data_IF_049183293647
#
_entry.id   IF_049183293647
#
_cell.length_a   1.000
_cell.length_b   1.000
_cell.length_c   1.000
_cell.angle_alpha   90.00
_cell.angle_beta   90.00
_cell.angle_gamma   90.00
#
_symmetry.space_group_name_H-M   'P 1'
#
loop_
_entity.id
_entity.type
_entity.pdbx_description
1 polymer ?
#
# COMPACT_ATOMS: atom_id res chain seq x y z
N UNK A 1 11.66 -3.54 30.29
CA UNK A 1 10.34 -4.02 30.53
C UNK A 1 10.13 -3.89 31.79
N UNK A 2 8.46 -3.39 31.60
CA UNK A 2 7.91 -2.86 32.63
C UNK A 2 7.06 -4.41 32.33
N UNK A 3 6.63 -4.46 33.89
CA UNK A 3 5.30 -5.83 33.50
C UNK A 3 3.91 -5.57 33.80
N UNK A 4 3.79 -3.87 33.49
CA UNK A 4 1.99 -3.70 33.02
C UNK A 4 2.60 -2.68 32.48
N UNK A 5 1.38 -2.73 31.44
CA UNK A 5 1.13 -0.87 30.45
C UNK A 5 -0.16 -0.35 29.94
N UNK A 6 -0.41 0.59 29.53
CA UNK A 6 -2.03 0.92 29.31
C UNK A 6 -1.75 0.55 27.92
N UNK A 7 -1.18 0.60 27.30
CA UNK A 7 -1.37 -0.22 25.84
C UNK A 7 0.34 -1.20 25.07
N UNK A 8 -0.27 -2.59 24.76
CA UNK A 8 0.85 -2.95 24.03
C UNK A 8 0.24 -2.84 22.87
N UNK A 9 1.36 -3.08 21.90
CA UNK A 9 1.77 -2.93 20.21
C UNK A 9 2.37 -3.83 20.03
N UNK A 10 1.27 -4.73 19.56
CA UNK A 10 2.44 -6.07 18.38
C UNK A 10 2.48 -5.59 17.07
N UNK A 11 3.80 -5.48 17.05
CA UNK A 11 4.55 -5.19 15.64
C UNK A 11 4.74 -3.86 15.32
N UNK A 12 5.56 -3.79 15.45
CA UNK A 12 6.47 -1.78 14.24
C UNK A 12 5.93 -2.08 12.81
N UNK A 13 5.04 -2.38 12.69
CA UNK A 13 5.06 -1.77 10.78
C UNK A 13 4.14 -0.88 11.10
N UNK A 14 4.14 -0.11 9.59
CA UNK A 14 3.28 1.60 9.48
C UNK A 14 1.94 1.91 10.56
N UNK A 15 1.20 0.87 10.69
CA UNK A 15 -0.02 0.99 11.62
C UNK A 15 0.09 1.04 12.98
N UNK A 16 1.19 0.05 13.49
CA UNK A 16 1.41 0.16 14.77
C UNK A 16 2.17 1.34 15.09
N UNK A 17 3.46 1.39 14.53
CA UNK A 17 4.50 2.59 15.07
C UNK A 17 3.42 3.85 15.17
N UNK A 18 2.55 4.27 13.77
CA UNK A 18 1.75 5.31 14.28
C UNK A 18 0.73 5.23 15.29
N UNK A 19 0.03 4.15 15.34
CA UNK A 19 -0.86 3.92 17.01
C UNK A 19 -0.25 3.85 18.00
N UNK A 20 1.30 3.48 18.62
CA UNK A 20 2.19 3.83 19.31
C UNK A 20 2.36 5.53 19.37
N UNK A 21 2.81 6.02 18.65
CA UNK A 21 2.85 7.46 18.64
C UNK A 21 1.83 8.24 19.07
N UNK A 22 0.55 7.97 18.92
CA UNK A 22 -0.52 8.51 19.01
C UNK A 22 -0.90 8.48 20.57
N UNK A 23 -0.83 6.58 21.02
CA UNK A 23 -0.83 6.81 22.58
C UNK A 23 0.24 6.68 23.24
N UNK A 24 1.74 7.05 22.86
CA UNK A 24 2.37 7.34 23.94
C UNK A 24 2.20 9.29 24.07
N UNK A 25 1.76 9.85 23.13
CA UNK A 25 1.72 11.64 22.71
C UNK A 25 0.45 11.55 23.75
N UNK A 26 -0.53 10.77 23.71
CA UNK A 26 -1.76 10.73 24.90
C UNK A 26 -1.51 10.58 26.43
N UNK A 27 -0.26 10.68 26.37
CA UNK A 27 0.23 10.40 28.03
C UNK A 27 -0.02 8.80 28.64
N UNK A 28 -0.21 7.80 27.61
CA UNK A 28 -0.35 6.08 27.89
C UNK A 28 0.80 5.65 27.74
N UNK A 29 1.36 5.08 28.66
CA UNK A 29 2.33 3.94 29.19
C UNK A 29 2.04 3.22 28.13
N UNK A 30 3.18 2.98 26.83
CA UNK A 30 3.02 2.36 25.41
C UNK A 30 4.04 1.47 25.64
N UNK A 31 3.82 0.24 25.46
CA UNK A 31 4.84 -0.68 24.69
C UNK A 31 4.71 -1.11 23.41
N UNK A 32 5.87 -1.40 22.54
CA UNK A 32 5.64 -2.33 21.03
C UNK A 32 6.27 -3.34 21.35
N UNK A 33 6.36 -4.19 20.44
CA UNK A 33 6.92 -5.43 20.69
C UNK A 33 6.95 -5.76 18.56
N UNK A 34 8.11 -5.87 19.22
CA UNK A 34 8.83 -6.10 17.10
C UNK A 34 9.61 -7.53 17.07
N UNK A 35 8.67 -8.52 16.47
CA UNK A 35 10.27 -9.46 16.45
C UNK A 35 11.43 -9.23 15.39
N UNK A 36 11.81 -8.07 14.49
CA UNK A 36 12.84 -8.02 13.63
C UNK A 36 13.65 -7.29 14.50
N UNK A 37 14.82 -7.21 14.05
CA UNK A 37 15.67 -6.49 14.57
C UNK A 37 15.51 -4.72 14.45
N UNK A 38 14.73 -4.15 13.30
CA UNK A 38 13.91 -2.99 13.30
C UNK A 38 12.46 -2.93 12.90
N UNK A 39 12.47 -1.97 12.93
CA UNK A 39 11.23 -1.46 12.57
C UNK A 39 10.82 -1.74 10.79
N UNK A 40 9.16 -1.46 10.47
CA UNK A 40 9.15 -1.22 9.41
C UNK A 40 8.01 -2.52 8.70
N UNK A 41 8.21 -3.41 9.69
CA UNK A 41 7.00 -4.43 9.22
C UNK A 41 7.26 -5.14 7.01
N UNK A 42 6.62 -4.91 6.46
CA UNK A 42 6.56 -5.20 5.30
C UNK A 42 7.40 -4.37 4.22
N UNK A 43 7.52 -2.88 5.01
CA UNK A 43 8.33 -2.01 4.15
C UNK A 43 10.08 -2.27 5.04
N UNK A 44 10.12 -3.43 4.08
CA UNK A 44 11.87 -3.58 4.50
C UNK A 44 12.51 -3.21 3.36
N UNK A 45 14.22 -3.02 3.48
CA UNK A 45 15.10 -3.10 2.19
C UNK A 45 14.86 -4.28 1.95
N UNK A 46 15.01 -4.29 0.34
CA UNK A 46 15.72 -5.86 -0.16
C UNK A 46 17.11 -5.41 -0.01
N UNK A 47 17.89 -6.99 -0.41
CA UNK A 47 18.90 -6.85 -0.42
C UNK A 47 19.46 -6.48 -1.79
N UNK A 48 20.30 -4.92 -1.80
CA UNK A 48 20.70 -5.06 -2.81
C UNK A 48 22.49 -4.82 -3.10
N UNK A 49 23.21 -4.74 -4.06
CA UNK A 49 24.97 -4.50 -3.51
C UNK A 49 24.99 -3.21 -3.07
N UNK A 50 26.17 -3.25 -2.58
CA UNK A 50 26.70 -2.09 -1.59
C UNK A 50 26.16 -0.32 -2.61
N UNK A 51 25.58 0.32 -1.84
CA UNK A 51 25.43 1.58 -2.68
C UNK A 51 24.36 1.68 -3.40
N UNK A 52 23.42 0.57 -3.79
CA UNK A 52 22.25 0.86 -4.04
C UNK A 52 21.37 0.75 -2.99
N UNK A 53 20.17 1.13 -3.37
CA UNK A 53 19.01 0.94 -2.02
C UNK A 53 17.71 0.73 -2.79
N UNK A 54 17.32 -0.80 -2.48
CA UNK A 54 16.29 -1.16 -2.92
C UNK A 54 15.12 -0.95 -1.58
N UNK A 55 13.60 -1.51 -1.83
CA UNK A 55 12.97 -1.80 -0.99
C UNK A 55 12.23 -2.96 -1.21
N UNK A 56 11.43 -3.55 -0.13
CA UNK A 56 10.54 -4.67 -0.54
C UNK A 56 9.38 -4.79 -1.13
N UNK A 57 8.95 -3.65 -0.71
CA UNK A 57 7.55 -2.89 -1.47
C UNK A 57 7.56 -1.76 -2.50
N UNK A 58 6.84 -1.95 -3.26
CA UNK A 58 6.60 -0.56 -3.54
C UNK A 58 5.06 0.21 -2.90
N UNK A 59 5.82 1.55 -2.03
CA UNK A 59 4.97 1.45 -0.60
C UNK A 59 5.28 3.09 -1.62
N UNK A 60 5.40 3.68 -2.53
CA UNK A 60 5.99 5.09 -2.98
C UNK A 60 4.24 6.28 -2.69
N UNK A 61 3.36 5.51 -2.90
CA UNK A 61 2.50 6.40 -2.87
C UNK A 61 1.53 6.88 -1.43
N UNK A 62 1.50 8.16 -1.05
CA UNK A 62 0.51 8.79 -0.24
C UNK A 62 0.06 9.59 -1.02
N UNK A 63 -1.27 9.81 -0.46
CA UNK A 63 -1.39 11.41 -0.38
C UNK A 63 -0.59 12.47 0.27
N UNK A 64 -0.25 13.69 -0.47
CA UNK A 64 0.56 14.77 0.22
C UNK A 64 0.04 15.81 0.12
N UNK A 65 0.87 16.95 1.12
CA UNK A 65 0.63 18.01 0.98
C UNK A 65 -0.87 18.54 2.00
N UNK A 66 -1.46 17.38 2.95
CA UNK A 66 -2.34 18.16 3.40
C UNK A 66 -4.11 17.15 3.52
N UNK A 67 -4.27 16.10 2.89
CA UNK A 67 -4.69 15.62 2.62
C UNK A 67 -4.55 14.03 3.21
N UNK A 68 -3.68 13.36 2.99
CA UNK A 68 -3.41 11.98 3.67
C UNK A 68 -2.97 11.62 4.84
N UNK A 69 -3.69 10.91 5.21
CA UNK A 69 -3.69 10.12 6.98
C UNK A 69 -2.24 10.05 7.41
N UNK A 70 -1.08 9.63 6.45
CA UNK A 70 0.12 9.59 6.96
C UNK A 70 1.00 11.12 7.15
N UNK A 71 0.62 12.00 6.31
CA UNK A 71 0.74 13.55 6.15
C UNK A 71 0.50 14.26 7.90
N UNK A 72 -0.86 13.76 7.74
CA UNK A 72 -1.41 14.44 8.97
C UNK A 72 -1.09 13.77 10.23
N UNK A 73 -0.81 12.21 10.40
CA UNK A 73 -0.60 11.55 11.50
C UNK A 73 1.16 12.26 11.78
N UNK A 74 1.73 12.36 10.77
CA UNK A 74 3.27 13.18 11.40
C UNK A 74 3.09 14.32 12.04
N UNK A 75 2.10 15.37 11.47
CA UNK A 75 1.92 16.11 11.77
C UNK A 75 1.96 16.46 13.18
N UNK A 76 0.35 15.77 13.72
CA UNK A 76 -0.27 15.53 14.78
C UNK A 76 0.80 14.71 16.06
N UNK A 77 1.63 13.91 15.69
CA UNK A 77 2.47 13.51 16.71
C UNK A 77 3.82 13.96 16.62
N UNK A 78 3.76 15.11 15.97
CA UNK A 78 5.52 15.58 15.80
C UNK A 78 6.71 14.15 15.04
N UNK A 79 6.47 13.33 14.11
CA UNK A 79 6.89 12.66 13.39
C UNK A 79 7.94 13.44 12.68
N UNK A 80 9.13 13.66 12.51
CA UNK A 80 9.94 14.02 11.37
C UNK A 80 9.79 13.20 9.68
N UNK A 81 9.03 13.22 9.58
CA UNK A 81 8.42 12.85 8.22
C UNK A 81 8.88 13.59 7.04
N UNK A 82 9.73 13.30 6.23
CA UNK A 82 10.20 14.11 4.80
C UNK A 82 9.29 13.93 3.47
N UNK A 83 8.50 14.24 2.93
CA UNK A 83 7.64 13.86 1.95
C UNK A 83 8.69 14.61 0.94
N UNK A 84 8.56 13.59 -0.37
CA UNK A 84 9.06 14.13 -1.68
C UNK A 84 7.81 13.71 -2.61
N UNK A 85 7.82 14.81 -3.45
CA UNK A 85 6.76 14.18 -4.95
C UNK A 85 7.67 13.28 -5.44
N UNK A 86 6.73 12.41 -6.24
CA UNK A 86 6.67 11.49 -7.30
C UNK A 86 6.34 11.94 -8.70
N UNK A 87 7.04 11.77 -9.41
CA UNK A 87 7.32 12.09 -11.13
C UNK A 87 5.56 11.41 -11.34
N UNK A 88 4.74 11.89 -11.99
CA UNK A 88 4.09 11.74 -12.52
C UNK A 88 3.85 10.23 -13.59
N UNK A 89 3.22 9.33 -13.32
CA UNK A 89 3.37 8.06 -14.35
C UNK A 89 3.33 8.31 -15.50
N UNK A 90 4.02 7.39 -16.55
CA UNK A 90 3.76 7.52 -18.33
C UNK A 90 2.77 5.93 -18.53
N UNK A 91 2.09 6.04 -19.58
CA UNK A 91 1.29 4.62 -19.71
C UNK A 91 2.28 4.49 -21.33
N UNK A 92 2.90 3.12 -21.20
CA UNK A 92 3.69 2.63 -22.68
C UNK A 92 2.78 1.63 -22.96
N UNK A 93 2.28 1.67 -24.65
CA UNK A 93 1.87 0.60 -25.48
C UNK A 93 2.50 0.12 -25.83
N UNK A 94 2.71 -1.54 -25.18
CA UNK A 94 4.00 -2.15 -25.97
C UNK A 94 3.84 -2.89 -27.26
N UNK A 95 4.98 -2.88 -27.78
CA UNK A 95 4.49 -3.27 -29.58
C UNK A 95 4.36 -2.03 -30.39
N UNK A 96 3.98 -0.95 -29.79
CA UNK A 96 3.42 0.09 -30.54
C UNK A 96 4.32 1.43 -30.66
N UNK A 97 5.18 1.73 -29.07
CA UNK A 97 5.97 2.48 -29.23
C UNK A 97 5.23 4.17 -28.45
N UNK A 98 3.84 3.95 -28.76
CA UNK A 98 3.24 5.15 -28.21
C UNK A 98 3.17 4.92 -26.61
N UNK A 99 3.82 6.84 -26.14
CA UNK A 99 4.15 6.84 -24.72
C UNK A 99 3.56 7.99 -24.20
N UNK A 100 3.11 7.82 -23.21
CA UNK A 100 2.56 9.24 -22.66
C UNK A 100 2.14 9.47 -21.44
N UNK A 101 2.34 10.62 -20.92
CA UNK A 101 2.08 10.78 -19.29
C UNK A 101 0.62 10.66 -19.05
N UNK A 102 0.66 10.09 -17.79
CA UNK A 102 -1.30 10.03 -17.06
C UNK A 102 -1.08 11.55 -16.63
N UNK A 103 -2.62 12.03 -17.20
CA UNK A 103 -2.89 13.39 -17.22
C UNK A 103 -2.56 14.23 -15.70
N UNK A 104 -2.03 14.92 -15.37
CA UNK A 104 -1.51 16.14 -14.23
C UNK A 104 -3.19 16.39 -14.07
N UNK A 105 -3.24 15.75 -12.92
CA UNK A 105 -4.95 16.66 -12.18
C UNK A 105 -5.58 17.18 -13.16
N UNK A 106 -6.83 16.44 -13.56
CA UNK A 106 -7.61 17.26 -13.82
C UNK A 106 -8.80 17.76 -12.71
N UNK A 107 -9.17 19.09 -12.88
CA UNK A 107 -9.95 19.86 -11.74
C UNK A 107 -11.65 19.77 -12.67
N UNK A 108 -11.61 19.60 -13.69
CA UNK A 108 -13.11 19.30 -14.11
C UNK A 108 -13.07 18.21 -15.06
N UNK A 109 -14.36 17.87 -14.96
CA UNK A 109 -14.36 16.65 -16.46
C UNK A 109 -14.15 17.51 -18.00
N UNK A 110 -14.33 18.99 -18.12
CA UNK A 110 -14.14 19.35 -19.20
C UNK A 110 -12.47 18.99 -19.69
N UNK A 111 -11.93 19.20 -18.63
CA UNK A 111 -10.33 18.77 -18.31
C UNK A 111 -9.48 17.65 -18.75
N UNK A 112 -10.31 16.62 -18.23
CA UNK A 112 -9.89 14.75 -18.63
C UNK A 112 -10.34 14.85 -20.44
N UNK A 113 -11.84 15.69 -20.63
CA UNK A 113 -12.29 15.22 -21.66
C UNK A 113 -10.77 15.53 -22.64
N UNK A 114 -10.78 17.12 -22.66
CA UNK A 114 -9.82 17.63 -23.71
C UNK A 114 -8.31 16.79 -23.37
N UNK A 115 -8.01 16.27 -22.53
CA UNK A 115 -6.41 15.81 -22.27
C UNK A 115 -6.68 14.10 -22.99
N UNK A 116 -8.02 13.37 -23.02
CA UNK A 116 -8.09 12.40 -23.41
C UNK A 116 -8.23 12.47 -24.78
N UNK A 117 -8.84 13.40 -25.46
CA UNK A 117 -9.13 13.47 -26.95
C UNK A 117 -7.54 14.05 -27.53
N UNK A 118 -7.12 15.03 -26.49
CA UNK A 118 -5.39 15.02 -26.89
C UNK A 118 -4.31 13.53 -27.40
N UNK A 119 -5.01 12.22 -26.69
CA UNK A 119 -4.22 11.20 -26.73
C UNK A 119 -4.38 10.63 -27.97
N UNK A 120 -5.63 10.38 -28.81
CA UNK A 120 -6.23 9.77 -29.44
C UNK A 120 -6.33 10.57 -31.27
N UNK A 121 -6.53 9.86 -32.07
CA UNK A 121 -6.20 10.60 -33.40
C UNK A 121 -7.77 11.41 -33.53
N UNK A 122 -9.07 10.49 -33.21
CA UNK A 122 -10.31 10.70 -33.39
C UNK A 122 -11.02 11.68 -32.24
N UNK A 123 -11.68 12.33 -32.56
CA UNK A 123 -12.16 12.93 -31.00
C UNK A 123 -13.05 12.39 -31.06
N UNK A 124 -13.75 12.25 -29.47
CA UNK A 124 -14.93 11.41 -28.40
C UNK A 124 -16.21 12.37 -29.56
N UNK A 125 -16.78 11.01 -29.48
CA UNK A 125 -18.49 11.49 -29.75
C UNK A 125 -19.10 12.50 -28.78
N UNK A 126 -20.07 13.26 -29.18
CA UNK A 126 -20.86 14.48 -28.25
C UNK A 126 -21.17 12.97 -26.85
N UNK A 127 -22.21 12.07 -27.47
CA UNK A 127 -22.68 11.03 -26.19
C UNK A 127 -21.68 10.87 -24.89
N UNK A 128 -20.43 10.13 -25.73
CA UNK A 128 -19.36 9.82 -25.02
C UNK A 128 -18.96 10.45 -24.00
N UNK A 129 -18.58 12.07 -24.60
CA UNK A 129 -18.24 13.55 -23.87
C UNK A 129 -19.56 13.82 -22.72
N UNK A 130 -20.33 13.95 -22.83
CA UNK A 130 -21.71 13.73 -21.81
C UNK A 130 -21.65 12.57 -20.79
N UNK A 131 -21.05 11.30 -20.76
CA UNK A 131 -20.84 9.84 -20.67
C UNK A 131 -19.98 10.12 -19.70
N UNK A 132 -18.71 11.00 -20.24
CA UNK A 132 -17.40 11.26 -19.02
C UNK A 132 -18.04 12.35 -18.03
N UNK A 133 -18.39 13.39 -18.69
CA UNK A 133 -18.68 14.32 -17.62
C UNK A 133 -19.86 13.40 -16.67
N UNK A 134 -20.81 13.08 -16.68
CA UNK A 134 -21.62 12.07 -16.32
C UNK A 134 -20.62 11.52 -14.65
N UNK A 135 -19.75 10.68 -15.60
CA UNK A 135 -19.13 9.80 -14.42
C UNK A 135 -18.40 10.29 -13.73
N UNK A 136 -17.57 11.50 -14.10
CA UNK A 136 -16.40 12.59 -13.02
C UNK A 136 -16.79 12.71 -12.33
N UNK A 137 -18.65 13.75 -12.70
CA UNK A 137 -19.04 14.03 -11.77
C UNK A 137 -19.92 13.68 -10.53
N UNK A 138 -20.10 12.80 -10.91
CA UNK A 138 -20.78 11.42 -10.20
C UNK A 138 -19.95 10.94 -9.28
N UNK A 139 -18.28 10.81 -9.90
CA UNK A 139 -17.36 10.40 -9.04
C UNK A 139 -16.77 11.02 -7.73
N UNK A 140 -16.69 12.92 -8.47
CA UNK A 140 -16.66 13.63 -7.60
C UNK A 140 -17.37 13.90 -6.32
N UNK A 141 -18.82 13.64 -6.68
CA UNK A 141 -20.12 13.77 -5.35
C UNK A 141 -20.43 12.83 -4.40
N UNK A 142 -19.62 11.83 -4.82
CA UNK A 142 -19.26 11.12 -3.65
C UNK A 142 -18.66 11.60 -2.58
N UNK A 143 -19.04 12.10 -1.66
CA UNK A 143 -17.85 12.13 -0.12
C UNK A 143 -16.86 10.86 -0.13
N UNK A 144 -16.03 12.26 0.36
CA UNK A 144 -14.43 11.00 0.21
C UNK A 144 -13.99 9.63 1.35
N UNK A 145 -14.48 10.19 2.19
CA UNK A 145 -15.07 8.62 4.17
C UNK A 145 -16.26 7.93 2.73
N UNK A 146 -17.41 8.18 1.95
CA UNK A 146 -18.51 7.38 1.86
C UNK A 146 -17.46 6.29 1.04
N UNK A 147 -16.12 6.34 0.16
CA UNK A 147 -15.92 5.75 -0.96
C UNK A 147 -15.16 4.43 0.02
N UNK A 148 -15.28 4.06 1.50
CA UNK A 148 -14.30 3.84 1.86
C UNK A 148 -15.58 2.77 3.27
N UNK A 149 -16.97 3.09 3.03
CA UNK A 149 -17.85 2.19 3.77
C UNK A 149 -19.05 1.32 2.74
N UNK A 150 -19.35 0.76 3.95
CA UNK A 150 -20.50 0.24 3.02
C UNK A 150 -21.94 0.81 2.40
N UNK A 151 -22.17 0.62 0.79
CA UNK A 151 -21.95 -0.51 0.16
C UNK A 151 -20.43 -0.54 -0.49
N UNK A 152 -19.86 0.71 -0.84
CA UNK A 152 -19.22 0.68 -1.83
C UNK A 152 -17.85 0.18 -1.61
N UNK A 153 -17.57 0.06 -0.55
CA UNK A 153 -16.29 -0.64 0.02
C UNK A 153 -16.40 -1.95 -0.20
N UNK A 154 -17.91 -2.73 -0.40
CA UNK A 154 -17.62 -4.64 -0.32
C UNK A 154 -18.31 -4.75 -1.91
N UNK A 155 -18.45 -3.97 -2.70
CA UNK A 155 -19.04 -4.36 -4.08
C UNK A 155 -18.21 -4.02 -5.06
N UNK A 156 -17.66 -5.54 -5.68
CA UNK A 156 -16.75 -5.59 -6.67
C UNK A 156 -17.50 -4.29 -8.18
N UNK A 157 -16.38 -3.67 -8.85
CA UNK A 157 -16.19 -2.44 -9.73
C UNK A 157 -17.07 -2.65 -11.23
N UNK A 158 -16.87 -4.35 -11.20
CA UNK A 158 -17.73 -5.42 -12.26
C UNK A 158 -19.91 -5.01 -12.20
N UNK A 159 -19.87 -5.01 -11.05
CA UNK A 159 -21.12 -5.11 -10.31
C UNK A 159 -21.97 -3.51 -10.05
N UNK A 160 -20.81 -2.43 -10.13
CA UNK A 160 -20.97 -0.92 -9.94
C UNK A 160 -20.81 -0.05 -11.22
N UNK A 161 -20.05 -0.61 -12.27
CA UNK A 161 -19.81 -0.10 -13.50
C UNK A 161 -21.06 0.42 -14.28
N UNK A 162 -22.04 0.09 -14.58
CA UNK A 162 -23.39 0.72 -15.29
C UNK A 162 -24.43 1.33 -14.71
N UNK A 163 -24.09 2.21 -13.12
CA UNK A 163 -24.26 2.83 -12.25
C UNK A 163 -23.19 4.22 -12.46
N UNK A 164 -22.45 3.91 -13.29
CA UNK A 164 -20.98 4.94 -13.50
C UNK A 164 -21.32 5.49 -14.60
N UNK A 165 -21.39 4.43 -15.95
CA UNK A 165 -21.67 4.36 -16.92
C UNK A 165 -22.25 3.14 -17.81
N UNK A 166 -22.54 3.52 -18.89
CA UNK A 166 -23.38 2.24 -20.05
C UNK A 166 -22.18 2.86 -21.25
N UNK A 167 -21.45 3.77 -21.68
CA UNK A 167 -20.46 4.21 -22.59
C UNK A 167 -19.11 3.01 -22.50
N UNK A 168 -18.92 2.51 -23.67
CA UNK A 168 -18.09 1.13 -23.92
C UNK A 168 -16.01 2.01 -22.83
N UNK A 169 -16.26 3.42 -23.93
CA UNK A 169 -15.08 3.96 -24.27
C UNK A 169 -15.07 4.76 -22.39
N UNK A 170 -16.04 4.84 -21.37
CA UNK A 170 -16.03 5.53 -20.27
C UNK A 170 -15.34 4.16 -19.15
N UNK A 171 -16.25 2.93 -19.51
CA UNK A 171 -15.80 1.87 -19.03
C UNK A 171 -14.18 1.49 -19.50
N UNK A 172 -13.73 1.49 -20.46
CA UNK A 172 -12.49 1.00 -20.96
C UNK A 172 -11.24 1.74 -20.24
N UNK A 173 -12.01 3.40 -19.96
CA UNK A 173 -10.92 4.33 -19.29
C UNK A 173 -10.63 3.73 -17.73
N UNK A 174 -11.64 3.86 -17.12
CA UNK A 174 -12.08 3.20 -15.53
C UNK A 174 -11.12 1.70 -15.26
N UNK A 175 -11.88 0.63 -16.31
CA UNK A 175 -11.02 -0.27 -16.41
C UNK A 175 -9.41 -0.50 -16.58
N UNK A 176 -8.56 0.37 -17.42
CA UNK A 176 -7.95 0.90 -17.62
C UNK A 176 -6.90 1.21 -16.35
N UNK A 177 -7.96 2.20 -15.70
CA UNK A 177 -7.60 2.55 -14.22
C UNK A 177 -7.26 1.59 -13.08
N UNK A 178 -8.55 1.10 -12.94
CA UNK A 178 -8.15 -0.23 -12.32
C UNK A 178 -6.95 -1.22 -12.54
N UNK A 179 -6.96 -1.74 -13.66
CA UNK A 179 -5.64 -2.59 -14.26
C UNK A 179 -3.97 -2.02 -13.80
N UNK A 180 -4.04 -0.71 -13.99
CA UNK A 180 -3.05 -0.02 -13.89
C UNK A 180 -2.32 0.52 -12.51
N UNK A 181 -3.45 1.06 -11.72
CA UNK A 181 -3.41 0.76 -10.07
C UNK A 181 -3.36 -0.54 -9.18
N UNK A 182 -3.55 -1.82 -9.98
CA UNK A 182 -3.56 -2.71 -9.53
C UNK A 182 -2.78 -3.71 -10.23
N UNK A 183 -1.68 -3.32 -10.74
CA UNK A 183 -0.94 -4.04 -11.73
C UNK A 183 -0.77 -4.99 -12.37
N UNK A 184 -2.52 -5.62 -12.76
CA UNK A 184 -3.23 -6.52 -13.28
C UNK A 184 -3.97 -6.60 -14.15
N UNK A 185 -4.44 -7.77 -15.03
CA UNK A 185 -5.04 -7.86 -16.02
C UNK A 185 -6.48 -6.65 -15.99
N UNK A 186 -6.97 -6.08 -17.12
CA UNK A 186 -8.01 -4.98 -16.89
C UNK A 186 -9.51 -6.16 -16.39
N UNK A 187 -10.29 -7.22 -16.63
CA UNK A 187 -11.28 -7.86 -16.24
C UNK A 187 -10.77 -8.55 -14.78
N UNK A 188 -9.83 -8.82 -14.35
CA UNK A 188 -9.15 -9.12 -13.67
C UNK A 188 -9.66 -7.80 -11.87
N UNK A 189 -9.14 -6.95 -12.37
CA UNK A 189 -8.78 -5.51 -11.92
C UNK A 189 -10.15 -5.24 -11.27
N UNK A 190 -11.50 -5.39 -12.64
CA UNK A 190 -12.80 -5.13 -12.12
C UNK A 190 -13.26 -5.67 -11.52
N UNK A 191 -12.89 -6.55 -11.60
CA UNK A 191 -13.37 -8.08 -10.75
C UNK A 191 -13.13 -8.02 -9.12
N UNK A 192 -11.84 -8.17 -8.88
CA UNK A 192 -11.30 -7.91 -8.00
C UNK A 192 -11.13 -6.52 -6.89
N UNK A 193 -11.29 -5.25 -7.67
CA UNK A 193 -11.47 -3.71 -6.93
C UNK A 193 -12.95 -3.05 -6.77
N UNK A 194 -12.85 -2.79 -5.61
CA UNK A 194 -14.13 -2.87 -4.94
C UNK A 194 -14.95 -1.01 -5.98
N UNK A 195 -16.14 -0.72 -6.08
CA UNK A 195 -16.22 0.52 -6.51
C UNK A 195 -15.66 1.86 -5.93
N UNK A 196 -15.61 1.57 -4.35
CA UNK A 196 -15.07 2.34 -3.77
C UNK A 196 -13.39 2.77 -3.98
N UNK A 197 -12.84 1.69 -3.46
CA UNK A 197 -11.32 1.47 -4.25
C UNK A 197 -11.26 2.08 -5.46
N UNK A 198 -11.76 1.67 -6.55
CA UNK A 198 -11.50 2.24 -8.27
C UNK A 198 -11.84 3.82 -7.95
N UNK A 199 -13.04 4.68 -7.61
CA UNK A 199 -13.34 5.76 -7.59
C UNK A 199 -12.56 6.69 -6.84
N UNK A 200 -11.44 5.79 -5.54
CA UNK A 200 -10.46 6.83 -4.75
C UNK A 200 -9.39 7.07 -5.43
N UNK A 201 -9.12 5.54 -6.15
CA UNK A 201 -7.96 5.45 -7.03
C UNK A 201 -7.64 6.44 -7.99
N UNK A 202 -9.16 6.53 -8.72
CA UNK A 202 -9.51 7.86 -9.54
C UNK A 202 -9.57 9.25 -8.87
N UNK A 203 -9.91 9.44 -7.95
CA UNK A 203 -9.78 10.52 -7.63
C UNK A 203 -7.92 11.41 -6.78
N UNK A 204 -7.42 9.90 -6.60
CA UNK A 204 -6.04 9.99 -6.19
C UNK A 204 -5.29 10.08 -7.43
N UNK A 205 -5.35 9.78 -8.50
CA UNK A 205 -4.75 10.07 -9.66
C UNK A 205 -5.05 11.48 -10.53
N UNK A 206 -5.91 11.58 -10.65
CA UNK A 206 -6.99 12.39 -11.44
C UNK A 206 -7.22 13.78 -10.91
N UNK A 207 -7.44 14.08 -9.20
CA UNK A 207 -7.99 14.82 -8.79
C UNK A 207 -7.33 15.09 -7.47
N UNK A 208 -6.23 14.75 -6.73
CA UNK A 208 -5.37 15.11 -5.83
C UNK A 208 -4.28 15.87 -6.24
N UNK A 209 -3.65 16.59 -4.75
CA UNK A 209 -2.72 17.13 -5.07
C UNK A 209 -1.59 16.93 -5.56
N UNK A 210 -1.08 16.26 -4.79
CA UNK A 210 0.54 15.35 -5.21
C UNK A 210 0.65 13.99 -4.30
N UNK A 211 1.27 13.30 -5.15
CA UNK A 211 1.41 12.04 -5.05
C UNK A 211 2.78 12.09 -4.40
N UNK A 212 3.28 11.45 -3.19
CA UNK A 212 4.26 11.61 -2.13
C UNK A 212 5.08 10.59 -1.78
N UNK A 213 6.54 10.55 -1.82
CA UNK A 213 6.54 9.87 -0.98
C UNK A 213 8.08 9.97 0.57
N UNK A 214 7.94 9.37 1.41
CA UNK A 214 9.01 9.54 2.38
C UNK A 214 10.01 8.36 2.38
N UNK A 215 11.07 8.30 1.77
CA UNK A 215 11.80 7.41 1.92
C UNK A 215 13.45 7.76 1.84
N UNK A 216 13.91 8.87 2.22
CA UNK A 216 15.24 9.19 2.12
C UNK A 216 15.64 9.15 3.27
N UNK A 217 16.68 8.26 3.67
CA UNK A 217 17.54 7.43 2.76
C UNK A 217 16.68 6.56 2.12
N UNK A 218 15.67 6.02 2.84
CA UNK A 218 14.83 4.28 2.69
C UNK A 218 13.84 4.57 3.81
N UNK A 219 12.65 3.99 2.54
CA UNK A 219 11.58 3.83 3.33
C UNK A 219 11.40 3.61 5.42
N UNK A 220 12.12 3.25 5.35
CA UNK A 220 12.37 2.53 7.19
C UNK A 220 12.73 4.07 7.46
N UNK A 221 13.91 4.78 7.31
CA UNK A 221 14.30 5.88 7.81
C UNK A 221 13.58 6.67 7.61
N UNK A 222 13.06 7.40 6.75
CA UNK A 222 12.22 7.96 6.39
C UNK A 222 10.57 8.07 6.66
N UNK A 223 9.97 6.77 6.40
CA UNK A 223 8.60 6.99 7.29
C UNK A 223 8.36 6.56 8.64
N UNK A 224 8.83 5.05 8.50
CA UNK A 224 8.63 4.52 10.08
C UNK A 224 9.16 4.90 11.24
N UNK A 225 10.62 4.98 11.08
CA UNK A 225 11.32 5.30 12.23
C UNK A 225 10.80 6.52 12.39
N UNK A 226 10.55 7.94 12.02
CA UNK A 226 10.49 9.04 12.85
C UNK A 226 8.86 8.71 13.83
N UNK A 227 8.14 8.06 13.30
CA UNK A 227 6.66 7.61 14.35
C UNK A 227 7.51 6.99 15.54
N UNK A 228 8.52 5.75 15.35
CA UNK A 228 8.90 4.69 16.45
C UNK A 228 9.27 5.76 17.41
N UNK A 229 10.37 7.03 16.79
CA UNK A 229 11.22 7.99 17.85
C UNK A 229 10.22 9.35 18.35
N UNK A 230 9.23 9.49 17.48
CA UNK A 230 8.01 10.13 18.25
C UNK A 230 7.29 9.62 19.62
N UNK A 231 7.30 8.16 19.34
CA UNK A 231 6.79 7.35 20.36
C UNK A 231 7.26 7.18 21.40
N UNK A 232 8.60 7.12 21.66
CA UNK A 232 9.95 7.20 22.06
C UNK A 232 10.42 8.41 22.97
N UNK A 233 9.91 9.53 22.50
CA UNK A 233 10.36 10.82 23.16
C UNK A 233 9.11 10.86 24.18
N UNK A 234 8.05 10.37 23.45
CA UNK A 234 6.80 10.99 24.32
C UNK A 234 6.54 9.57 25.50
N UNK A 235 7.78 9.17 25.82
CA UNK A 235 8.08 8.01 27.07
C UNK A 235 7.60 6.39 26.54
N UNK A 236 7.06 6.49 25.30
CA UNK A 236 6.88 4.48 24.77
C UNK A 236 7.89 3.97 24.71
N UNK A 237 7.87 2.63 25.04
CA UNK A 237 9.07 1.62 24.91
C UNK A 237 9.17 0.87 23.88
N UNK A 238 10.34 1.03 22.97
CA UNK A 238 10.24 -0.19 21.88
C UNK A 238 11.22 -1.34 22.05
N UNK A 239 11.05 -2.51 21.89
CA UNK A 239 11.24 -4.04 22.11
C UNK A 239 11.80 -4.59 20.65
N UNK A 240 12.99 -3.94 20.25
CA UNK A 240 13.07 -5.33 18.85
C UNK A 240 13.83 -6.29 19.42
N UNK A 241 14.07 -7.74 18.69
CA UNK A 241 13.82 -8.67 18.30
C UNK A 241 13.09 -9.41 19.41
N UNK A 242 11.65 -8.77 19.60
CA UNK A 242 10.89 -9.46 20.68
C UNK A 242 9.70 -10.15 19.89
N UNK A 243 9.61 -11.23 19.97
CA UNK A 243 8.20 -11.71 19.30
C UNK A 243 7.13 -11.97 20.41
N UNK A 244 6.35 -11.80 19.91
CA UNK A 244 4.59 -11.83 20.41
C UNK A 244 4.23 -13.16 20.08
N UNK A 245 4.26 -14.38 21.34
CA UNK A 245 3.71 -15.47 20.85
C UNK A 245 2.47 -15.70 20.89
N UNK A 246 2.24 -15.06 22.10
CA UNK A 246 0.61 -15.11 22.33
C UNK A 246 -0.08 -13.90 22.66
N UNK A 247 -1.35 -13.76 22.20
CA UNK A 247 -2.44 -12.52 22.96
C UNK A 247 -3.46 -12.78 24.25
N UNK A 248 -2.92 -12.84 25.14
CA UNK A 248 -3.73 -13.20 26.43
C UNK A 248 -5.43 -12.78 26.39
N UNK A 249 -6.01 -13.64 26.60
CA UNK A 249 -7.61 -13.28 26.57
C UNK A 249 -8.01 -14.03 27.63
N UNK A 250 -8.81 -13.16 28.55
CA UNK A 250 -9.31 -14.13 29.85
C UNK A 250 -10.81 -13.58 29.81
N UNK A 251 -11.37 -14.62 29.83
CA UNK A 251 -13.00 -13.89 30.00
C UNK A 251 -13.19 -13.06 29.33
N UNK A 252 -13.21 -13.25 27.74
CA UNK A 252 -13.45 -12.36 26.61
C UNK A 252 -12.91 -10.90 26.90
N UNK A 253 -11.58 -10.97 27.45
CA UNK A 253 -10.96 -9.65 27.47
C UNK A 253 -9.39 -9.78 27.38
N UNK A 254 -8.73 -9.14 26.67
CA UNK A 254 -7.59 -8.94 26.12
C UNK A 254 -6.82 -8.20 27.41
N UNK A 255 -5.80 -9.00 27.99
CA UNK A 255 -5.44 -8.55 29.25
C UNK A 255 -3.73 -8.26 29.06
N UNK A 256 -3.11 -9.00 28.06
CA UNK A 256 -1.86 -8.63 27.77
C UNK A 256 -1.46 -9.57 26.73
N UNK A 257 0.14 -9.88 26.69
CA UNK A 257 0.44 -10.87 25.84
C UNK A 257 1.72 -11.28 26.53
N UNK A 258 2.22 -12.80 25.96
CA UNK A 258 3.43 -13.50 26.13
C UNK A 258 4.50 -13.05 25.18
N UNK A 259 5.70 -12.75 25.41
CA UNK A 259 6.64 -12.21 24.63
C UNK A 259 7.93 -13.36 24.78
N UNK A 260 8.89 -13.51 23.44
CA UNK A 260 10.14 -14.30 23.70
C UNK A 260 10.98 -13.44 22.99
N UNK A 261 11.85 -12.84 24.36
CA UNK A 261 12.92 -11.93 23.87
C UNK A 261 14.25 -12.53 23.42
N UNK A 262 15.06 -11.59 22.76
CA UNK A 262 16.02 -12.66 21.96
C UNK A 262 17.06 -13.66 22.41
N UNK A 263 17.20 -13.62 23.88
CA UNK A 263 17.74 -14.58 24.57
C UNK A 263 16.87 -15.69 25.10
N UNK A 264 15.56 -15.88 24.04
CA UNK A 264 14.89 -17.21 24.62
C UNK A 264 13.81 -17.06 25.68
N UNK A 265 14.15 -16.22 26.18
CA UNK A 265 13.08 -15.89 27.80
C UNK A 265 11.74 -15.90 27.46
N UNK A 266 10.90 -17.04 27.73
CA UNK A 266 9.42 -16.43 28.07
C UNK A 266 8.78 -15.08 28.89
N UNK A 267 7.79 -14.07 28.88
CA UNK A 267 7.57 -13.89 29.45
C UNK A 267 6.33 -13.02 29.33
N UNK A 268 5.90 -12.86 30.41
CA UNK A 268 3.75 -12.25 30.57
C UNK A 268 4.09 -11.04 30.44
N UNK A 269 3.74 -9.89 29.61
CA UNK A 269 3.49 -8.77 29.99
C UNK A 269 2.11 -7.85 30.00
N UNK A 270 1.59 -7.43 31.02
CA UNK A 270 -0.14 -7.19 31.13
C UNK A 270 -0.26 -5.82 30.68
N UNK A 271 -1.08 -5.76 29.92
CA UNK A 271 -2.02 -4.09 29.82
C UNK A 271 -2.91 -4.32 29.76
N UNK A 272 -3.85 -3.08 29.59
CA UNK A 272 -5.41 -2.23 29.74
C UNK A 272 -5.72 -2.91 28.10
N UNK A 273 -4.70 -2.67 27.47
CA UNK A 273 -5.07 -2.76 25.93
C UNK A 273 -4.19 -3.14 24.79
N UNK A 274 -4.46 -3.94 24.78
CA UNK A 274 -3.66 -5.01 23.60
C UNK A 274 -4.04 -4.75 21.83
N UNK A 275 -3.41 -3.78 20.44
CA UNK A 275 -3.43 -3.53 19.44
C UNK A 275 -2.52 -4.04 18.48
N UNK A 276 -2.90 -5.39 17.82
CA UNK A 276 -2.38 -6.23 16.76
C UNK A 276 -2.20 -5.33 15.74
N UNK A 277 -0.73 -5.23 15.54
CA UNK A 277 -0.27 -4.48 13.75
C UNK A 277 0.61 -5.93 13.50
N UNK A 278 -0.32 -7.01 12.45
CA UNK A 278 0.53 -8.36 12.22
C UNK A 278 -0.09 -8.40 10.85
N UNK A 279 1.02 -9.00 9.72
CA UNK A 279 0.10 -9.71 8.69
C UNK A 279 -1.11 -10.10 8.73
N UNK A 280 -1.98 -10.29 8.33
CA UNK A 280 -3.09 -11.01 8.17
C UNK A 280 -3.23 -12.68 8.33
N UNK A 281 -2.08 -13.39 7.66
CA UNK A 281 -1.80 -14.49 7.67
C UNK A 281 -1.14 -14.98 8.82
N UNK A 282 -0.31 -13.61 9.92
CA UNK A 282 0.02 -14.23 10.81
C UNK A 282 -0.49 -14.10 12.10
N UNK A 283 -1.78 -12.81 12.26
CA UNK A 283 -2.58 -13.08 13.02
C UNK A 283 -2.98 -14.40 13.77
N UNK A 284 -3.60 -15.28 12.92
CA UNK A 284 -3.93 -16.66 13.68
C UNK A 284 -2.91 -17.28 14.74
N UNK A 285 -1.75 -16.85 14.29
CA UNK A 285 -0.92 -17.71 14.85
C UNK A 285 -0.70 -17.49 16.53
N UNK A 286 -0.49 -16.01 16.66
CA UNK A 286 -0.77 -15.18 18.59
C UNK A 286 -1.73 -15.25 19.07
N UNK A 287 -2.98 -16.20 18.98
CA UNK A 287 -3.98 -16.23 19.33
C UNK A 287 -4.60 -17.69 19.24
N UNK A 288 -5.14 -18.21 20.86
CA UNK A 288 -5.52 -19.45 20.77
C UNK A 288 -6.57 -20.15 20.25
N UNK A 289 -7.62 -19.31 19.74
CA UNK A 289 -9.21 -18.81 19.51
C UNK A 289 -9.39 -17.57 18.75
N UNK A 290 -8.82 -17.57 17.65
CA UNK A 290 -9.23 -15.96 16.12
C UNK A 290 -10.72 -15.71 16.38
N UNK A 291 -11.05 -14.87 17.16
CA UNK A 291 -12.05 -13.79 17.20
C UNK A 291 -12.59 -14.12 15.78
N UNK A 292 -14.02 -14.18 15.64
CA UNK A 292 -14.84 -14.58 13.78
C UNK A 292 -14.78 -13.55 13.56
N UNK A 293 -14.59 -12.16 13.90
CA UNK A 293 -14.95 -11.40 12.96
C UNK A 293 -13.47 -10.47 12.51
N UNK A 294 -12.41 -11.37 12.91
CA UNK A 294 -10.81 -11.45 12.62
C UNK A 294 -10.64 -12.41 11.43
N UNK A 295 -11.23 -13.62 12.05
CA UNK A 295 -10.86 -14.76 11.13
C UNK A 295 -11.73 -14.97 9.56
N UNK A 296 -13.14 -14.57 9.60
CA UNK A 296 -13.56 -14.37 8.42
C UNK A 296 -12.98 -13.86 7.25
N UNK A 297 -12.79 -12.23 7.61
CA UNK A 297 -12.02 -11.73 6.64
C UNK A 297 -10.73 -12.10 6.17
N UNK A 298 -9.78 -12.90 6.94
CA UNK A 298 -8.45 -13.70 6.98
C UNK A 298 -8.87 -15.07 5.54
N UNK A 299 -10.13 -15.46 6.01
CA UNK A 299 -10.34 -16.58 4.78
C UNK A 299 -10.69 -16.27 3.62
N UNK A 300 -11.60 -15.21 3.59
CA UNK A 300 -12.21 -14.25 2.54
C UNK A 300 -10.70 -14.26 1.73
N UNK A 301 -9.99 -13.05 2.40
CA UNK A 301 -8.43 -13.01 1.75
C UNK A 301 -7.55 -14.04 1.12
N UNK A 302 -7.24 -14.89 1.71
CA UNK A 302 -6.43 -16.40 1.54
C UNK A 302 -7.42 -16.98 0.41
N UNK A 303 -8.10 -16.94 0.22
CA UNK A 303 -8.96 -17.62 -0.93
C UNK A 303 -8.97 -17.36 -2.50
N UNK A 304 -7.94 -16.08 -2.23
CA UNK A 304 -7.96 -15.56 -3.66
C UNK A 304 -6.26 -15.06 -3.69
N UNK A 305 -5.50 -15.32 -3.28
CA UNK A 305 -4.25 -14.88 -3.03
C UNK A 305 -3.30 -14.13 -4.24
N UNK A 306 -3.07 -12.96 -4.12
CA UNK A 306 -2.34 -12.30 -5.09
C UNK A 306 -0.73 -12.33 -4.50
N UNK A 307 0.23 -12.61 -5.32
CA UNK A 307 1.26 -12.23 -5.53
C UNK A 307 2.15 -10.79 -6.57
N UNK A 308 3.16 -10.38 -5.41
CA UNK A 308 3.68 -9.07 -6.45
C UNK A 308 5.03 -9.50 -6.42
N UNK A 309 5.50 -9.56 -7.77
CA UNK A 309 6.92 -10.44 -8.41
C UNK A 309 7.89 -8.67 -8.74
N UNK A 310 8.64 -8.21 -8.05
CA UNK A 310 9.58 -7.59 -8.22
C UNK A 310 10.91 -7.86 -8.73
N UNK A 311 11.06 -6.91 -9.46
CA UNK A 311 12.60 -6.99 -9.64
C UNK A 311 13.43 -5.62 -9.24
N UNK A 312 14.44 -5.90 -8.80
CA UNK A 312 15.79 -4.59 -8.74
C UNK A 312 17.14 -4.52 -9.51
N UNK A 313 17.33 -4.46 -11.20
CA UNK A 313 18.28 -4.55 -11.95
C UNK A 313 18.80 -3.32 -11.23
N UNK A 314 20.47 -3.49 -11.04
CA UNK A 314 21.59 -2.90 -11.11
C UNK A 314 22.36 -2.50 -12.21
N UNK A 315 22.15 -1.56 -13.06
CA UNK A 315 23.05 -1.11 -14.23
C UNK A 315 24.10 -0.19 -13.86
N UNK A 316 25.47 -0.81 -14.46
CA UNK A 316 26.76 -0.64 -14.04
C UNK A 316 26.56 1.23 -15.05
N UNK A 317 25.79 1.84 -15.69
CA UNK A 317 25.65 2.86 -16.23
C UNK A 317 24.47 3.30 -16.56
N UNK A 318 23.92 4.73 -16.30
CA UNK A 318 22.75 5.21 -16.83
C UNK A 318 22.32 4.76 -18.54
N UNK A 319 21.03 4.27 -18.96
CA UNK A 319 20.67 3.95 -19.85
C UNK A 319 19.24 4.80 -20.51
N UNK A 320 18.58 5.26 -19.54
CA UNK A 320 17.50 6.23 -19.49
C UNK A 320 17.88 7.71 -18.80
N UNK A 321 17.13 8.89 -18.86
CA UNK A 321 17.40 9.87 -18.66
C UNK A 321 15.76 10.09 -17.80
N UNK A 322 14.85 8.76 -17.81
CA UNK A 322 13.33 9.21 -17.88
C UNK A 322 12.91 9.03 -16.25
N UNK A 323 12.56 9.90 -15.45
CA UNK A 323 12.25 9.76 -13.89
C UNK A 323 10.83 9.25 -13.52
N UNK A 324 10.16 9.38 -14.76
CA UNK A 324 8.89 8.81 -14.37
C UNK A 324 8.54 7.57 -14.63
N UNK A 325 7.66 6.89 -13.27
CA UNK A 325 7.19 5.52 -13.26
C UNK A 325 6.55 5.14 -15.09
N UNK A 326 6.72 3.74 -15.52
CA UNK A 326 6.28 3.70 -16.62
C UNK A 326 4.92 2.24 -16.38
N UNK A 327 3.96 2.30 -16.70
CA UNK A 327 2.78 1.18 -17.09
C UNK A 327 2.59 0.94 -18.21
N UNK A 328 3.37 -0.16 -18.27
CA UNK A 328 3.59 -1.24 -19.68
C UNK A 328 2.27 -1.65 -19.88
N UNK A 329 1.36 -1.23 -20.82
CA UNK A 329 -0.11 -2.02 -21.17
C UNK A 329 0.00 -2.66 -22.36
N UNK A 330 -0.89 -3.79 -22.26
CA UNK A 330 -1.33 -4.36 -23.61
C UNK A 330 -2.45 -4.16 -24.72
N UNK A 331 -1.70 -3.57 -25.66
CA UNK A 331 -2.80 -2.63 -26.62
C UNK A 331 -3.76 -3.59 -26.71
N UNK A 332 -4.11 -4.61 -26.61
CA UNK A 332 -5.47 -5.85 -26.92
C UNK A 332 -5.75 -5.80 -25.74
N UNK A 333 -5.73 -5.99 -24.33
CA UNK A 333 -6.43 -6.08 -23.36
C UNK A 333 -6.49 -4.95 -22.13
N UNK A 334 -6.12 -4.19 -22.45
CA UNK A 334 -5.83 -2.89 -21.79
C UNK A 334 -4.90 -3.17 -20.25
N UNK A 335 -4.79 -4.22 -20.14
CA UNK A 335 -3.88 -5.12 -18.94
C UNK A 335 -2.51 -4.37 -18.68
N UNK A 336 -2.25 -4.22 -17.24
CA UNK A 336 -0.81 -3.63 -17.24
C UNK A 336 -0.41 -4.90 -17.25
N UNK A 337 0.87 -4.92 -17.91
CA UNK A 337 1.69 -6.19 -18.08
C UNK A 337 3.22 -5.50 -16.88
N UNK A 338 3.66 -4.48 -16.53
CA UNK A 338 4.77 -4.46 -15.95
C UNK A 338 4.51 -2.92 -15.47
N UNK A 339 4.97 -2.69 -14.40
CA UNK A 339 5.06 -1.30 -13.70
C UNK A 339 7.12 -1.46 -13.92
N UNK A 340 7.13 -0.26 -14.30
CA UNK A 340 8.81 -0.29 -14.49
C UNK A 340 9.34 1.04 -14.17
N UNK A 341 10.30 1.47 -13.20
CA UNK A 341 10.85 2.76 -13.25
C UNK A 341 12.24 2.52 -12.77
N UNK A 342 12.87 3.34 -13.34
CA UNK A 342 14.25 3.57 -13.39
C UNK A 342 14.80 4.87 -12.19
N UNK A 343 14.43 3.98 -10.74
CA UNK A 343 13.83 4.90 -9.66
C UNK A 343 14.87 5.70 -9.26
N UNK A 344 16.32 5.19 -9.72
CA UNK A 344 17.66 6.36 -9.00
C UNK A 344 18.07 7.89 -10.19
N UNK A 345 16.73 7.79 -11.18
CA UNK A 345 16.49 9.19 -11.97
C UNK A 345 16.01 10.09 -11.05
N UNK A 346 14.58 9.55 -10.46
CA UNK A 346 13.88 10.59 -9.68
C UNK A 346 14.74 10.42 -8.22
N UNK A 347 15.05 9.63 -7.55
CA UNK A 347 15.88 9.43 -6.51
C UNK A 347 17.25 9.12 -6.79
N UNK A 348 18.42 10.10 -6.84
CA UNK A 348 19.32 9.93 -7.08
C UNK A 348 20.58 8.83 -5.78
N UNK A 349 19.75 8.98 -4.87
CA UNK A 349 20.32 8.22 -3.40
C UNK A 349 20.52 6.48 -3.54
N UNK A 350 19.17 6.59 -4.42
CA UNK A 350 19.02 4.85 -4.87
C UNK A 350 20.30 4.27 -5.65
N UNK A 351 20.95 4.99 -6.22
CA UNK A 351 22.16 4.35 -6.98
C UNK A 351 23.89 4.99 -6.94
N UNK A 352 24.90 4.23 -7.05
CA UNK A 352 25.94 5.02 -6.95
C UNK A 352 26.21 5.87 -7.82
N UNK A 353 26.68 6.98 -8.16
CA UNK A 353 26.91 7.98 -9.03
C UNK A 353 27.81 7.33 -10.46
N UNK A 354 27.15 7.60 -11.41
CA UNK A 354 27.39 6.96 -12.54
C UNK A 354 26.75 5.42 -12.93
N UNK A 355 26.09 5.21 -12.08
CA UNK A 355 25.00 4.03 -11.81
C UNK A 355 23.66 4.00 -11.97
N UNK A 356 22.49 3.11 -12.45
CA UNK A 356 21.49 3.32 -12.32
C UNK A 356 20.66 2.10 -12.01
N UNK A 357 19.60 2.22 -11.05
CA UNK A 357 18.96 1.32 -10.62
C UNK A 357 17.33 1.07 -11.05
N UNK A 358 17.02 0.21 -11.79
CA UNK A 358 15.72 -0.06 -12.70
C UNK A 358 14.82 -0.82 -11.19
N UNK A 359 13.34 -0.62 -10.65
CA UNK A 359 12.80 -1.36 -9.86
C UNK A 359 11.72 -1.70 -11.41
N UNK A 360 11.42 -2.59 -10.83
CA UNK A 360 9.83 -3.42 -12.09
C UNK A 360 9.11 -3.91 -11.03
N UNK A 361 7.86 -4.31 -11.16
CA UNK A 361 7.04 -5.12 -10.60
C UNK A 361 5.61 -5.52 -11.18
N UNK A 362 4.97 -6.85 -11.12
CA UNK A 362 4.17 -7.40 -11.50
C UNK A 362 3.54 -8.17 -10.83
N UNK A 363 1.99 -7.40 -10.14
CA UNK A 363 1.11 -8.19 -9.61
C UNK A 363 0.13 -9.53 -10.12
N UNK A 364 0.28 -10.38 -9.55
CA UNK A 364 -0.80 -11.66 -10.43
C UNK A 364 -1.52 -12.07 -9.03
N UNK A 365 -2.82 -12.71 -9.39
CA UNK A 365 -3.58 -13.79 -8.71
C UNK A 365 -3.28 -14.86 -9.18
N UNK A 366 -2.23 -15.80 -7.98
CA UNK A 366 -2.06 -16.87 -8.29
C UNK A 366 -2.57 -18.03 -6.95
N UNK A 367 -2.71 -18.90 -7.56
CA UNK A 367 -2.78 -20.25 -6.45
C UNK A 367 -1.42 -20.88 -6.56
N UNK A 368 -1.45 -21.39 -5.16
CA UNK A 368 -0.10 -21.73 -5.13
C UNK A 368 0.70 -22.78 -5.90
N UNK A 369 0.44 -23.65 -7.10
CA UNK A 369 1.13 -24.67 -8.09
C UNK A 369 1.27 -23.72 -9.24
N UNK A 370 0.67 -22.39 -9.49
CA UNK A 370 0.91 -21.36 -10.77
C UNK A 370 2.13 -20.62 -10.51
N UNK A 371 2.50 -20.51 -8.77
CA UNK A 371 3.72 -19.63 -8.69
C UNK A 371 4.63 -19.94 -9.32
N UNK A 372 5.31 -20.77 -8.96
CA UNK A 372 6.63 -21.32 -9.41
C UNK A 372 7.06 -21.15 -11.15
N UNK A 373 6.15 -22.02 -11.87
CA UNK A 373 5.83 -21.31 -13.23
C UNK A 373 5.33 -20.85 -13.93
N UNK A 374 4.85 -19.66 -13.30
CA UNK A 374 4.36 -18.70 -13.53
C UNK A 374 6.20 -17.74 -13.61
N UNK A 375 6.74 -17.34 -12.14
CA UNK A 375 7.61 -17.11 -11.74
C UNK A 375 9.06 -17.22 -13.11
N UNK A 376 9.14 -18.77 -13.45
CA UNK A 376 10.29 -18.61 -14.53
C UNK A 376 9.99 -18.33 -15.75
N UNK A 377 8.66 -18.31 -16.29
CA UNK A 377 8.05 -17.61 -17.72
C UNK A 377 8.42 -15.96 -17.17
N UNK A 378 8.04 -15.91 -16.44
CA UNK A 378 7.74 -14.26 -16.09
C UNK A 378 9.35 -13.88 -16.21
N UNK A 379 10.37 -14.52 -15.74
CA UNK A 379 11.64 -13.57 -15.76
C UNK A 379 12.30 -13.06 -16.93
N UNK A 380 11.96 -13.97 -18.23
CA UNK A 380 12.41 -14.33 -19.52
C UNK A 380 11.41 -12.28 -19.78
N UNK A 381 10.22 -12.50 -19.99
CA UNK A 381 9.37 -11.38 -20.24
C UNK A 381 9.46 -10.51 -19.85
N UNK A 382 9.80 -10.28 -18.53
CA UNK A 382 9.99 -9.11 -18.14
C UNK A 382 11.30 -8.41 -18.74
N UNK A 383 12.24 -9.14 -19.02
CA UNK A 383 13.54 -8.33 -19.36
C UNK A 383 13.11 -8.41 -21.02
N UNK A 384 12.37 -8.60 -21.28
CA UNK A 384 11.89 -8.23 -22.62
C UNK A 384 11.52 -7.02 -22.72
N UNK A 385 10.26 -6.79 -22.17
CA UNK A 385 9.47 -5.43 -21.57
C UNK A 385 10.58 -4.64 -21.46
N UNK A 386 11.36 -4.67 -19.93
CA UNK A 386 12.38 -3.80 -20.20
C UNK A 386 13.22 -3.23 -21.15
N UNK A 387 14.03 -3.87 -21.43
CA UNK A 387 14.93 -3.45 -22.79
C UNK A 387 13.69 -2.70 -23.81
N UNK A 388 13.14 -3.40 -24.34
CA UNK A 388 11.91 -2.44 -25.63
C UNK A 388 11.44 -1.29 -24.73
N UNK A 389 11.34 -0.95 -23.50
CA UNK A 389 10.79 0.10 -22.98
C UNK A 389 12.14 1.27 -23.04
N UNK A 390 12.74 0.47 -22.35
CA UNK A 390 14.61 1.47 -21.91
C UNK A 390 15.68 0.32 -22.85
N UNK A 391 15.74 1.01 -24.22
CA UNK A 391 16.91 0.10 -25.24
C UNK A 391 18.17 -0.01 -24.51
N UNK A 392 18.75 -1.08 -24.58
CA UNK A 392 20.39 -0.89 -23.68
C UNK A 392 20.55 -1.74 -22.35
N UNK A 393 18.93 -1.94 -21.52
CA UNK A 393 18.86 -2.27 -20.33
C UNK A 393 20.13 -3.60 -20.40
N UNK A 394 19.48 -4.94 -20.95
CA UNK A 394 20.04 -6.13 -21.41
C UNK A 394 21.83 -5.85 -21.35
N UNK A 395 22.32 -4.69 -21.54
CA UNK A 395 23.69 -4.36 -22.10
C UNK A 395 24.61 -3.79 -20.66
N UNK A 396 23.44 -3.05 -19.80
CA UNK A 396 24.07 -2.55 -19.06
C UNK A 396 23.42 -2.99 -17.47
N UNK A 397 22.86 -4.17 -17.27
CA UNK A 397 22.76 -5.06 -16.39
C UNK A 397 23.54 -5.75 -15.52
N UNK A 398 23.86 -5.49 -14.50
CA UNK A 398 25.16 -6.30 -14.52
C UNK A 398 24.51 -6.90 -12.45
N UNK A 399 23.72 -6.90 -12.20
CA UNK A 399 22.40 -7.28 -11.12
C UNK A 399 21.44 -7.94 -11.02
N UNK A 400 20.74 -8.39 -10.56
CA UNK A 400 19.04 -8.83 -10.62
C UNK A 400 19.02 -9.53 -9.57
N UNK A 401 17.92 -8.84 -8.45
CA UNK A 401 17.44 -9.35 -7.65
C UNK A 401 16.13 -9.37 -7.27
N UNK A 402 15.48 -10.86 -6.76
CA UNK A 402 14.20 -10.71 -7.36
C UNK A 402 13.56 -11.06 -5.77
N UNK A 403 12.43 -10.15 -5.38
CA UNK A 403 11.50 -10.32 -4.33
C UNK A 403 10.51 -10.67 -4.72
N UNK A 404 9.40 -11.37 -3.94
CA UNK A 404 7.96 -12.06 -3.82
C UNK A 404 7.68 -11.55 -2.81
N UNK A 405 6.27 -11.19 -2.52
CA UNK A 405 5.75 -10.17 -1.54
C UNK A 405 4.73 -11.43 -1.49
N UNK A 406 4.26 -12.29 -0.79
CA UNK A 406 2.72 -13.17 -0.43
C UNK A 406 2.59 -12.99 0.98
N UNK A 407 1.52 -13.26 1.44
CA UNK A 407 0.46 -12.83 1.08
C UNK A 407 0.61 -11.24 0.59
N UNK A 408 0.46 -10.67 -0.43
CA UNK A 408 -0.03 -9.70 -0.46
C UNK A 408 -1.13 -8.84 -0.15
N UNK A 409 -1.76 -8.26 0.98
CA UNK A 409 -3.22 -7.75 1.44
C UNK A 409 -2.84 -6.28 0.55
N UNK A 410 -3.62 -5.89 -0.72
CA UNK A 410 -3.69 -4.93 -1.26
C UNK A 410 -5.21 -4.61 -1.44
N UNK A 411 -5.28 -3.47 -1.88
CA UNK A 411 -6.46 -2.22 -1.97
C UNK A 411 -7.35 -3.06 -2.84
N UNK A 412 -6.93 -4.04 -3.95
CA UNK A 412 -7.69 -5.11 -4.73
C UNK A 412 -8.94 -5.93 -4.28
N UNK A 413 -8.16 -6.48 -2.46
CA UNK A 413 -9.14 -6.88 -1.94
C UNK A 413 -10.66 -6.47 -1.11
N UNK A 414 -10.31 -5.38 -1.24
CA UNK A 414 -11.36 -4.28 -0.74
C UNK A 414 -13.00 -4.15 -0.96
N UNK A 415 -13.42 -5.04 -1.61
CA UNK A 415 -14.55 -5.78 -2.01
C UNK A 415 -14.94 -6.55 -0.46
N UNK A 416 -14.07 -7.16 -0.43
CA UNK A 416 -14.47 -8.09 1.30
C UNK A 416 -14.65 -7.26 2.21
N UNK A 417 -15.78 -7.65 3.55
CA UNK A 417 -15.50 -7.25 4.81
C UNK A 417 -13.68 -7.52 5.20
N UNK A 418 -13.76 -5.74 5.69
CA UNK A 418 -12.10 -5.76 6.74
C UNK A 418 -11.86 -6.28 8.05
N UNK A 419 -10.73 -6.68 8.60
CA UNK A 419 -11.04 -6.67 10.02
C UNK A 419 -11.29 -5.61 10.71
N UNK A 420 -12.35 -5.38 11.80
CA UNK A 420 -12.64 -4.15 12.84
C UNK A 420 -11.54 -3.66 13.35
N UNK A 421 -11.61 -2.51 13.16
CA UNK A 421 -10.60 -1.80 14.38
C UNK A 421 -10.14 -2.48 15.83
N UNK A 422 -11.58 -2.75 16.22
CA UNK A 422 -11.74 -3.09 17.48
C UNK A 422 -12.72 -4.19 17.41
N UNK A 423 -12.14 -5.44 18.33
CA UNK A 423 -12.37 -6.98 18.35
C UNK A 423 -14.51 -6.58 18.80
N UNK A 424 -15.07 -7.35 18.52
CA UNK A 424 -16.55 -7.17 18.90
C UNK A 424 -16.91 -8.56 19.85
N UNK A 425 -15.79 -9.19 19.58
CA UNK A 425 -16.07 -10.17 20.66
C UNK A 425 -14.72 -10.44 22.04
N UNK A 426 -13.64 -9.58 21.82
CA UNK A 426 -13.16 -9.59 22.94
C UNK A 426 -13.09 -8.24 23.58
N UNK A 427 -12.84 -7.85 24.49
CA UNK A 427 -12.78 -6.30 24.89
C UNK A 427 -11.32 -6.22 24.95
N UNK A 428 -10.99 -5.11 24.86
CA UNK A 428 -9.91 -4.01 24.98
C UNK A 428 -9.08 -4.44 23.82
N UNK A 429 -9.15 -5.65 23.05
CA UNK A 429 -7.94 -5.86 21.40
C UNK A 429 -8.74 -5.05 20.56
N UNK A 430 -7.69 -4.08 19.78
CA UNK A 430 -7.75 -3.68 18.92
C UNK A 430 -6.83 -3.94 17.45
N UNK A 431 -7.16 -4.05 16.02
CA UNK A 431 -6.24 -4.42 15.35
C UNK A 431 -6.13 -2.56 14.63
N UNK A 432 -4.68 -2.50 13.38
CA UNK A 432 -4.28 -1.69 12.91
C UNK A 432 -3.46 -2.48 11.31
N UNK A 433 -3.83 -1.73 10.76
CA UNK A 433 -3.10 -2.25 9.19
C UNK A 433 -3.70 -1.47 8.28
N UNK A 434 -3.05 -2.05 6.91
CA UNK A 434 -4.04 -2.00 5.33
C UNK A 434 -4.97 -2.93 5.44
N UNK A 435 -5.33 -3.95 6.27
CA UNK A 435 -6.69 -4.88 6.05
C UNK A 435 -7.80 -4.50 7.26
N UNK A 436 -7.50 -3.44 7.86
CA UNK A 436 -7.94 -2.89 8.84
C UNK A 436 -9.25 -2.00 8.52
N UNK A 437 -10.70 -1.60 9.24
CA UNK A 437 -11.39 -0.38 9.23
C UNK A 437 -11.86 0.14 9.98
N UNK A 438 -11.99 1.34 9.89
CA UNK A 438 -11.99 2.23 9.10
C UNK A 438 -10.94 2.55 8.05
N UNK A 439 -10.79 2.41 6.99
CA UNK A 439 -9.87 3.24 6.08
C UNK A 439 -10.30 4.42 6.06
N UNK A 440 -9.22 5.46 5.26
CA UNK A 440 -9.78 7.00 4.96
C UNK A 440 -8.86 7.08 3.51
N UNK A 441 -7.62 5.84 3.05
CA UNK A 441 -7.35 5.84 1.91
C UNK A 441 -6.66 4.62 1.62
N UNK A 442 -5.90 4.28 0.85
CA UNK A 442 -5.08 2.80 0.25
C UNK A 442 -3.71 2.90 0.63
N UNK A 443 -3.46 1.38 0.57
CA UNK A 443 -2.16 1.47 0.71
C UNK A 443 -0.79 1.64 2.20
N UNK A 444 0.06 2.15 1.76
CA UNK A 444 0.71 2.83 3.25
C UNK A 444 -0.23 3.57 4.02
N UNK A 445 -0.76 4.72 3.16
CA UNK A 445 -1.76 5.74 3.46
C UNK A 445 -3.12 5.04 4.37
N UNK A 446 -3.69 4.14 3.81
CA UNK A 446 -4.81 2.55 4.72
C UNK A 446 -3.83 2.99 6.23
N UNK A 447 -2.93 2.09 6.09
CA UNK A 447 -2.37 1.57 7.56
C UNK A 447 -1.70 2.71 8.32
N UNK A 448 -1.43 3.73 7.84
CA UNK A 448 -1.64 5.17 8.64
C UNK A 448 -2.85 5.43 9.12
N UNK A 449 -4.06 5.64 8.49
CA UNK A 449 -5.25 5.51 9.22
C UNK A 449 -5.82 5.29 10.15
N UNK A 450 -5.61 3.61 9.83
CA UNK A 450 -6.22 2.85 10.74
C UNK A 450 -5.41 2.69 11.97
N UNK A 451 -3.95 3.22 12.25
CA UNK A 451 -3.19 3.71 13.43
C UNK A 451 -3.44 4.70 13.96
N UNK A 452 -3.84 5.83 13.06
CA UNK A 452 -4.04 7.52 13.36
C UNK A 452 -5.76 7.17 14.09
N UNK A 453 -6.60 6.53 13.78
CA UNK A 453 -7.66 6.49 14.02
C UNK A 453 -7.76 5.51 15.18
N UNK A 454 -7.56 4.56 15.48
CA UNK A 454 -7.11 3.63 16.72
C UNK A 454 -6.45 3.82 17.84
N UNK A 455 -5.25 5.06 17.80
CA UNK A 455 -4.75 5.24 18.39
C UNK A 455 -5.54 6.37 19.52
N UNK A 456 -6.00 7.41 18.23
CA UNK A 456 -7.00 8.35 18.78
C UNK A 456 -8.41 7.86 19.79
N UNK A 457 -8.84 6.79 19.09
CA UNK A 457 -9.62 6.14 19.96
C UNK A 457 -9.14 5.94 21.41
N UNK A 458 -8.45 4.89 21.66
CA UNK A 458 -7.82 4.49 22.59
C UNK A 458 -7.45 5.59 23.46
N UNK A 459 -6.62 6.67 23.09
CA UNK A 459 -6.29 8.02 23.92
C UNK A 459 -7.79 8.58 24.67
N UNK A 460 -8.54 8.67 24.12
CA UNK A 460 -10.25 8.97 24.51
C UNK A 460 -11.07 8.06 25.19
N UNK A 461 -10.98 6.36 24.67
CA UNK A 461 -11.25 5.99 26.00
C UNK A 461 -10.60 5.62 27.03
N UNK A 462 -9.36 6.15 27.46
CA UNK A 462 -9.05 6.38 28.48
C UNK A 462 -9.11 7.50 29.15
N UNK A 463 -10.06 8.37 28.66
CA UNK A 463 -10.25 10.00 29.32
C UNK A 463 -9.31 11.35 28.91
N UNK A 464 -8.13 10.68 28.00
CA UNK A 464 -7.06 11.77 27.68
C UNK A 464 -7.46 12.48 26.54
#
# INVERSE_FOLDING_TARGET
MKSQYDVIVVGAGIGGVVCGAYTAAGGLATAMFEKADEVGGRIKLDKTSPGFTGFEHWVAFGQGWGGGAWYRAAREVDADVRFYEVPEPCLYYRGTGMKFQIAPRCASASALISYYESLFPQPLSAATKRAFSRAFNYAAAIPYEELFREPLSCMPFSDFKDKLSTDPQVIGFFASIAANSTMCEADEAMRYLSAGGLLSTFRFWWMSEAHCVAFKPNHVEGLVRPFADSMKRNGGELFLGTEVAEVIVENDVATGVVVKTPNGETREVRANKVVVNANFTQIPSIFRSVPPEVQRPIDAYTAVPFHDFTIYAELDRPITAEPHPVAVVDPKTGGNLLMIWAISNAFPWNAPEGKQLIFASRVLPLDQQQREQVRTTLKGDIDDIIDEVFPGYRRAVVTKHYASHYPLWHYQHTWHKKIPYRSTSVQNLFFVGDCVEPQWSMTVDAAASTGMFTGKAIVRLAGR
#
